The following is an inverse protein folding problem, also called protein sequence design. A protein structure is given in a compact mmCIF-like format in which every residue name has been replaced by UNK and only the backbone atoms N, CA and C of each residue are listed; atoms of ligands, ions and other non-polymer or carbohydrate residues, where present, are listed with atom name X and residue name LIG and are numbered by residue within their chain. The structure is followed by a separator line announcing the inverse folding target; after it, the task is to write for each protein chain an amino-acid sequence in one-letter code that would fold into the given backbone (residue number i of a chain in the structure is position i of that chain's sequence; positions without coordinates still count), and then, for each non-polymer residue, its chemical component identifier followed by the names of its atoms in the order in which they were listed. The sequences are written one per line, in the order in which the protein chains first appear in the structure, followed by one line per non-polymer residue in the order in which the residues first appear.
data_IF_433068119407
#
_entry.id   IF_433068119407
#
_cell.length_a   1.000
_cell.length_b   1.000
_cell.length_c   1.000
_cell.angle_alpha   90.00
_cell.angle_beta   90.00
_cell.angle_gamma   90.00
#
_symmetry.space_group_name_H-M   'P 1'
#
loop_
_entity.id
_entity.type
_entity.pdbx_description
1 polymer ?
#
# COMPACT_ATOMS: atom_id res chain seq x y z
N UNK A 1 13.85 13.04 -77.89
CA UNK A 1 13.62 12.65 -76.47
C UNK A 1 11.95 11.77 -76.77
N UNK A 2 12.23 10.68 -78.15
CA UNK A 2 12.58 9.26 -77.54
C UNK A 2 12.34 8.72 -76.59
N UNK A 3 11.88 7.51 -75.85
CA UNK A 3 11.48 6.59 -76.89
C UNK A 3 9.79 5.88 -75.77
N UNK A 4 9.03 5.39 -76.75
CA UNK A 4 8.16 4.52 -76.24
C UNK A 4 8.68 3.24 -75.55
N UNK A 5 7.61 2.31 -74.57
CA UNK A 5 7.39 0.88 -75.09
C UNK A 5 6.11 0.85 -73.87
N UNK A 6 5.17 -0.54 -74.71
CA UNK A 6 4.02 -0.44 -73.59
C UNK A 6 4.71 -1.86 -73.49
N UNK A 7 3.78 -2.28 -72.67
CA UNK A 7 3.24 -3.96 -72.81
C UNK A 7 3.16 -5.32 -71.01
N UNK A 8 1.65 -5.45 -71.38
CA UNK A 8 1.14 -6.36 -70.39
C UNK A 8 1.24 -8.10 -71.08
N UNK A 9 0.62 -8.84 -70.42
CA UNK A 9 0.91 -10.07 -69.05
C UNK A 9 1.29 -11.47 -70.04
N UNK A 10 1.39 -12.45 -69.29
CA UNK A 10 -0.01 -12.81 -68.30
C UNK A 10 0.72 -14.14 -67.30
N UNK A 11 -0.36 -14.97 -66.51
CA UNK A 11 -0.89 -16.19 -66.29
C UNK A 11 0.07 -16.72 -65.35
N UNK A 12 -0.97 -17.24 -63.50
CA UNK A 12 -1.17 -18.39 -63.28
C UNK A 12 0.18 -19.48 -62.82
N UNK A 13 -0.38 -19.83 -61.81
CA UNK A 13 -0.49 -21.36 -61.54
C UNK A 13 -0.17 -21.67 -59.86
N UNK A 14 -1.38 -22.47 -59.33
CA UNK A 14 -1.19 -22.77 -58.25
C UNK A 14 -0.23 -24.00 -57.62
N UNK A 15 -0.34 -24.39 -56.10
CA UNK A 15 -0.05 -25.54 -55.92
C UNK A 15 0.21 -25.69 -54.44
N UNK A 16 -0.48 -26.27 -52.95
CA UNK A 16 0.05 -26.89 -52.03
C UNK A 16 0.33 -28.18 -52.22
N UNK A 17 1.67 -28.96 -51.31
CA UNK A 17 0.99 -30.12 -50.26
C UNK A 17 1.42 -30.23 -49.46
N UNK A 18 0.59 -30.21 -47.97
CA UNK A 18 0.90 -31.19 -47.25
C UNK A 18 1.58 -32.34 -46.53
N UNK A 19 1.84 -32.41 -45.38
CA UNK A 19 2.20 -33.50 -44.75
C UNK A 19 1.76 -33.38 -43.41
N UNK A 20 0.33 -33.82 -43.20
CA UNK A 20 0.19 -34.82 -42.56
C UNK A 20 1.32 -35.08 -40.76
N UNK A 21 0.43 -34.66 -40.06
CA UNK A 21 -0.17 -35.59 -38.43
C UNK A 21 0.64 -36.11 -37.88
N UNK A 22 0.36 -36.61 -36.11
CA UNK A 22 -0.21 -38.02 -35.75
C UNK A 22 -1.05 -37.06 -34.69
N UNK A 23 -2.03 -37.44 -34.18
CA UNK A 23 -3.05 -36.82 -33.04
C UNK A 23 -2.77 -38.49 -31.95
N UNK A 24 -2.48 -38.37 -30.58
CA UNK A 24 -3.57 -38.78 -29.46
C UNK A 24 -3.78 -38.10 -28.67
N UNK A 25 -5.27 -38.40 -28.53
CA UNK A 25 -6.08 -37.40 -27.38
C UNK A 25 -6.10 -38.73 -26.44
N UNK A 26 -5.95 -38.58 -25.52
CA UNK A 26 -7.48 -38.57 -24.02
C UNK A 26 -6.89 -38.14 -22.77
N UNK A 27 -7.80 -37.42 -21.84
CA UNK A 27 -8.05 -37.20 -20.45
C UNK A 27 -7.56 -38.39 -19.67
N UNK A 28 -7.80 -37.90 -18.75
CA UNK A 28 -7.46 -38.50 -17.08
C UNK A 28 -7.98 -39.30 -16.23
N UNK A 29 -7.62 -39.52 -15.00
CA UNK A 29 -6.81 -39.02 -13.66
C UNK A 29 -6.56 -40.31 -12.99
N UNK A 30 -6.30 -40.51 -11.84
CA UNK A 30 -7.25 -40.36 -10.34
C UNK A 30 -6.82 -39.34 -9.10
N UNK A 31 -7.10 -38.76 -8.40
CA UNK A 31 -7.21 -38.59 -6.87
C UNK A 31 -7.79 -39.84 -6.18
N UNK A 32 -6.97 -40.42 -5.49
CA UNK A 32 -7.11 -41.26 -4.31
C UNK A 32 -6.16 -41.13 -3.04
N UNK A 33 -6.10 -40.15 -1.94
CA UNK A 33 -7.15 -40.51 -0.86
C UNK A 33 -7.13 -41.79 -0.15
N UNK A 34 -6.38 -41.61 1.59
CA UNK A 34 -6.41 -42.50 2.83
C UNK A 34 -5.81 -43.55 3.19
N UNK A 35 -4.73 -43.71 4.04
CA UNK A 35 -5.18 -44.18 5.23
C UNK A 35 -4.17 -44.12 6.60
N UNK A 36 -4.92 -43.85 7.46
CA UNK A 36 -4.79 -43.75 8.82
C UNK A 36 -5.14 -45.16 9.69
N UNK A 37 -4.02 -45.56 10.37
CA UNK A 37 -4.27 -46.73 11.12
C UNK A 37 -2.80 -47.00 11.90
N UNK A 38 -2.28 -46.69 12.74
CA UNK A 38 -2.75 -47.28 14.02
C UNK A 38 -2.25 -48.51 14.34
N UNK A 39 -1.38 -48.92 15.39
CA UNK A 39 -1.57 -49.59 16.63
C UNK A 39 -0.33 -49.74 17.52
N UNK A 40 -0.19 -49.45 18.96
CA UNK A 40 0.21 -50.03 19.93
C UNK A 40 1.11 -50.75 20.18
N UNK A 41 2.09 -50.58 21.46
CA UNK A 41 1.51 -50.27 22.75
C UNK A 41 3.01 -50.44 23.43
N UNK A 42 3.75 -49.43 24.74
CA UNK A 42 2.74 -49.41 25.99
C UNK A 42 3.43 -49.19 27.53
N UNK A 43 2.34 -48.73 28.36
CA UNK A 43 2.64 -48.55 29.67
C UNK A 43 3.31 -46.82 29.98
N UNK A 44 2.64 -46.16 31.36
CA UNK A 44 1.70 -46.27 32.16
C UNK A 44 1.43 -44.71 32.91
N UNK A 45 -0.17 -44.81 32.67
CA UNK A 45 -0.81 -43.89 34.05
C UNK A 45 -0.31 -42.76 34.46
N UNK A 46 -1.52 -41.58 34.17
CA UNK A 46 -2.07 -41.05 35.57
C UNK A 46 -3.07 -39.81 35.17
N UNK A 47 -3.94 -39.23 35.54
CA UNK A 47 -5.27 -38.41 35.46
C UNK A 47 -5.45 -37.56 35.91
N UNK A 48 -6.46 -36.86 35.25
CA UNK A 48 -7.03 -35.46 35.20
C UNK A 48 -7.05 -34.49 34.48
N UNK A 49 -8.21 -34.40 33.72
CA UNK A 49 -8.34 -32.69 33.38
C UNK A 49 -8.88 -31.78 34.25
N UNK A 50 -9.98 -30.25 34.35
CA UNK A 50 -10.10 -29.56 33.35
C UNK A 50 -9.17 -28.43 32.95
N UNK A 51 -8.86 -27.53 32.51
CA UNK A 51 -9.92 -26.81 31.74
C UNK A 51 -9.28 -26.08 30.34
N UNK A 52 -9.92 -26.40 29.39
CA UNK A 52 -9.62 -25.40 27.85
C UNK A 52 -9.64 -23.95 28.18
N UNK A 53 -9.01 -23.57 28.11
CA UNK A 53 -8.48 -22.45 27.67
C UNK A 53 -7.37 -22.56 26.12
N UNK A 54 -7.99 -23.09 24.89
CA UNK A 54 -7.32 -22.50 23.73
C UNK A 54 -7.01 -21.45 24.04
N UNK A 55 -5.45 -20.70 24.42
CA UNK A 55 -5.00 -19.22 24.27
C UNK A 55 -4.53 -19.62 23.00
N UNK A 56 -5.32 -18.92 22.14
CA UNK A 56 -5.21 -18.74 21.07
C UNK A 56 -4.30 -17.48 21.00
N UNK A 57 -3.25 -17.99 21.23
CA UNK A 57 -1.54 -17.22 20.49
C UNK A 57 -1.94 -15.93 19.95
N UNK A 58 -2.51 -14.68 20.52
CA UNK A 58 -3.14 -14.18 20.05
C UNK A 58 -0.93 -13.37 19.19
N UNK A 59 -0.63 -14.18 18.08
CA UNK A 59 0.53 -13.55 17.86
C UNK A 59 0.79 -12.32 17.68
N UNK A 60 1.34 -11.12 18.74
CA UNK A 60 1.40 -10.06 18.27
C UNK A 60 1.71 -9.44 16.97
N UNK A 61 0.26 -8.94 16.71
CA UNK A 61 0.01 -8.80 14.98
C UNK A 61 1.33 -7.87 14.85
N UNK A 62 1.75 -6.96 15.06
CA UNK A 62 3.61 -6.68 14.82
C UNK A 62 4.23 -7.63 14.76
N UNK A 63 4.56 -8.54 15.07
CA UNK A 63 4.91 -10.26 14.29
C UNK A 63 3.99 -10.68 13.02
N UNK A 64 3.16 -10.78 13.05
CA UNK A 64 2.25 -10.81 11.56
C UNK A 64 2.79 -9.60 10.55
N UNK A 65 2.20 -8.21 10.72
CA UNK A 65 3.66 -7.65 9.98
C UNK A 65 4.33 -8.02 9.41
N UNK A 66 5.28 -7.57 10.21
CA UNK A 66 6.72 -7.88 10.07
C UNK A 66 7.22 -8.97 9.55
N UNK A 67 6.53 -9.56 8.74
CA UNK A 67 6.87 -10.78 7.83
C UNK A 67 8.01 -10.09 6.41
N UNK A 68 8.23 -11.03 6.16
CA UNK A 68 8.89 -10.61 4.15
C UNK A 68 8.11 -10.30 3.09
N UNK A 69 6.89 -10.77 3.52
CA UNK A 69 6.53 -11.11 2.54
C UNK A 69 5.52 -9.39 2.50
N UNK A 70 5.06 -8.77 3.80
CA UNK A 70 4.95 -7.53 3.83
C UNK A 70 6.13 -6.60 3.15
N UNK A 71 7.23 -6.65 4.03
CA UNK A 71 8.58 -6.03 3.38
C UNK A 71 8.50 -5.60 2.01
N UNK A 72 8.22 -7.20 1.30
CA UNK A 72 8.23 -6.80 -0.13
C UNK A 72 7.00 -5.91 -0.81
N UNK A 73 5.89 -6.38 -0.49
CA UNK A 73 4.61 -5.62 -0.18
C UNK A 73 4.90 -3.96 -0.21
N UNK A 74 5.51 -3.36 0.95
CA UNK A 74 5.39 -2.78 1.51
C UNK A 74 6.36 -1.70 0.14
N UNK A 75 7.91 -2.36 -0.14
CA UNK A 75 8.99 -1.43 -0.62
C UNK A 75 7.82 -1.22 -2.28
N UNK A 76 7.15 -2.46 -3.12
CA UNK A 76 6.73 -2.26 -4.21
C UNK A 76 5.54 -0.88 -3.47
N UNK A 77 5.14 -0.82 -2.92
CA UNK A 77 4.35 0.50 -2.33
C UNK A 77 5.13 1.85 -2.73
N UNK A 78 6.05 1.80 -1.74
CA UNK A 78 7.17 2.85 -2.29
C UNK A 78 7.66 3.20 -2.89
N UNK A 79 7.70 2.21 -3.90
CA UNK A 79 8.41 2.22 -5.49
C UNK A 79 7.28 3.29 -6.22
N UNK A 80 6.54 2.64 -5.86
CA UNK A 80 4.89 3.38 -6.60
C UNK A 80 5.09 4.85 -6.10
N UNK A 81 5.30 5.04 -4.55
CA UNK A 81 5.22 6.78 -4.45
C UNK A 81 6.30 7.36 -4.65
N UNK A 82 7.62 6.33 -5.06
CA UNK A 82 8.45 6.82 -5.67
C UNK A 82 8.62 7.87 -6.95
N UNK A 83 7.98 7.12 -7.53
CA UNK A 83 7.67 6.90 -9.23
C UNK A 83 6.22 8.47 -9.34
N UNK A 84 5.61 8.58 -8.30
CA UNK A 84 4.09 9.51 -8.26
C UNK A 84 5.12 10.51 -7.70
N UNK A 85 6.06 10.83 -7.16
CA UNK A 85 7.03 12.01 -6.81
C UNK A 85 7.77 12.20 -7.93
N UNK A 86 8.30 11.49 -9.38
CA UNK A 86 8.68 12.28 -10.40
C UNK A 86 7.89 12.30 -11.13
N UNK A 87 6.73 11.69 -11.30
CA UNK A 87 5.31 11.71 -12.48
C UNK A 87 4.17 11.79 -11.79
N UNK A 88 3.33 13.25 -11.28
CA UNK A 88 2.44 13.83 -10.39
C UNK A 88 1.06 12.54 -11.26
N UNK A 89 1.31 12.16 -12.65
CA UNK A 89 0.26 11.29 -13.40
C UNK A 89 0.06 9.84 -13.09
N UNK A 90 1.09 9.91 -12.37
CA UNK A 90 1.58 8.15 -12.00
C UNK A 90 0.28 7.17 -11.42
N UNK A 91 -0.17 7.54 -10.66
CA UNK A 91 -1.38 6.80 -9.67
C UNK A 91 -2.82 7.00 -10.55
N UNK A 92 -2.60 7.81 -11.64
CA UNK A 92 -3.90 8.21 -12.41
C UNK A 92 -3.74 7.33 -13.57
N UNK A 93 -2.20 6.86 -14.04
CA UNK A 93 -1.82 5.83 -15.47
C UNK A 93 -2.11 4.43 -14.49
N UNK A 94 -1.83 4.52 -13.57
CA UNK A 94 -1.56 3.44 -12.98
C UNK A 94 -3.59 2.65 -12.90
N UNK A 95 -4.45 3.25 -12.52
CA UNK A 95 -5.91 2.74 -12.61
C UNK A 95 -6.32 2.53 -13.74
N UNK A 96 -5.83 3.80 -14.56
CA UNK A 96 -6.58 3.36 -16.09
C UNK A 96 -6.07 2.82 -16.94
N UNK A 97 -4.75 2.01 -16.29
CA UNK A 97 -4.37 0.59 -17.20
C UNK A 97 -4.69 -0.44 -16.46
N UNK A 98 -5.25 -0.36 -15.15
CA UNK A 98 -5.46 -1.77 -13.80
C UNK A 98 -4.45 -1.95 -14.09
N UNK A 99 -3.03 -1.77 -13.47
CA UNK A 99 -1.54 -2.22 -13.53
C UNK A 99 -1.83 -3.10 -12.48
N UNK A 100 -1.81 -4.28 -12.98
CA UNK A 100 -1.10 -6.06 -11.77
C UNK A 100 0.12 -5.44 -10.94
N UNK A 101 0.97 -4.80 -10.96
CA UNK A 101 2.32 -4.90 -10.39
C UNK A 101 1.96 -3.79 -8.53
N UNK A 102 1.46 -2.61 -9.09
CA UNK A 102 1.40 -2.16 -8.03
C UNK A 102 0.20 -1.59 -7.23
N UNK A 103 -0.85 -1.75 -7.90
CA UNK A 103 -2.38 -1.35 -7.98
C UNK A 103 -2.14 -2.49 -6.51
N UNK A 104 -2.15 -3.69 -6.34
CA UNK A 104 -2.30 -4.95 -5.40
C UNK A 104 -1.47 -4.26 -4.30
N UNK A 105 -0.37 -3.97 -4.17
CA UNK A 105 0.40 -3.81 -3.04
C UNK A 105 -0.19 -2.26 -2.57
N UNK A 106 -0.38 -1.37 -3.18
CA UNK A 106 -1.43 0.28 -2.52
C UNK A 106 -2.54 -0.55 -2.10
N UNK A 107 -3.47 -1.18 -3.26
CA UNK A 107 -4.38 -1.46 -2.09
C UNK A 107 -4.60 -2.14 -1.25
N UNK A 108 -3.52 -2.83 -0.74
CA UNK A 108 -3.56 -3.74 0.89
C UNK A 108 -2.71 -2.65 1.84
N UNK A 109 -1.62 -2.08 1.57
CA UNK A 109 -1.30 -1.06 2.46
C UNK A 109 -2.58 -0.28 2.75
N UNK A 110 -2.87 0.47 1.95
CA UNK A 110 -4.38 1.48 2.18
C UNK A 110 -5.20 0.94 2.55
N UNK A 111 -5.14 -0.27 2.42
CA UNK A 111 -6.78 -1.34 3.27
C UNK A 111 -6.10 -1.34 4.90
N UNK A 112 -5.13 -1.86 5.22
CA UNK A 112 -4.64 -1.74 6.50
C UNK A 112 -4.78 -0.70 7.52
N UNK A 113 -3.81 0.43 6.43
CA UNK A 113 -4.28 1.86 7.33
C UNK A 113 -5.68 2.08 7.60
N UNK A 114 -6.81 2.04 6.42
CA UNK A 114 -8.06 2.43 6.82
C UNK A 114 -8.92 1.64 7.93
N UNK A 115 -8.47 0.53 8.07
CA UNK A 115 -9.02 -0.32 8.79
C UNK A 115 -8.74 0.34 10.32
N UNK A 116 -7.55 -0.02 10.26
CA UNK A 116 -6.80 1.01 11.71
C UNK A 116 -7.34 2.19 11.84
N UNK A 117 -7.67 2.93 11.15
CA UNK A 117 -8.34 4.70 11.09
C UNK A 117 -10.08 4.38 11.47
N UNK A 118 -10.53 3.32 10.86
CA UNK A 118 -12.13 2.77 11.62
C UNK A 118 -12.34 2.71 12.79
N UNK A 119 -11.32 1.97 12.66
CA UNK A 119 -11.09 1.42 15.12
C UNK A 119 -10.62 2.47 15.57
N UNK A 120 -9.62 3.23 15.16
CA UNK A 120 -9.51 4.23 16.18
C UNK A 120 -11.20 5.54 16.25
N UNK A 121 -11.28 5.69 15.08
CA UNK A 121 -12.59 6.74 14.46
C UNK A 121 -13.91 6.09 15.69
N UNK A 122 -14.03 5.02 16.34
CA UNK A 122 -15.25 4.52 16.86
C UNK A 122 -14.94 4.83 18.47
N UNK A 123 -13.59 5.43 18.70
CA UNK A 123 -13.11 5.71 20.16
C UNK A 123 -13.15 7.51 20.58
N UNK A 124 -13.46 7.86 19.23
CA UNK A 124 -13.66 9.40 19.39
C UNK A 124 -15.04 9.98 18.70
N UNK A 125 -15.20 11.42 18.97
CA UNK A 125 -16.62 12.02 18.22
C UNK A 125 -15.67 13.12 17.34
N UNK A 126 -15.88 13.37 15.80
CA UNK A 126 -15.85 14.34 15.15
C UNK A 126 -16.87 15.35 15.24
N UNK A 127 -17.32 16.33 15.23
CA UNK A 127 -17.92 17.40 14.38
C UNK A 127 -17.71 17.59 13.09
N UNK A 128 -18.37 17.95 12.09
CA UNK A 128 -18.37 18.20 11.13
C UNK A 128 -17.13 19.23 10.70
N UNK A 129 -17.37 20.25 11.28
CA UNK A 129 -15.99 20.93 10.80
C UNK A 129 -15.07 20.94 11.52
N UNK A 130 -14.86 19.61 12.39
CA UNK A 130 -13.58 19.29 12.89
C UNK A 130 -13.40 18.23 12.41
N UNK A 131 -13.80 17.37 11.75
CA UNK A 131 -13.85 16.50 10.28
C UNK A 131 -13.16 16.94 9.34
N UNK A 132 -13.51 18.09 8.71
CA UNK A 132 -13.65 18.74 7.47
C UNK A 132 -11.80 19.39 7.65
N UNK A 133 -11.68 19.98 8.38
CA UNK A 133 -10.08 20.27 9.09
C UNK A 133 -9.36 19.47 8.82
N UNK A 134 -9.82 18.10 9.66
CA UNK A 134 -8.18 17.11 9.93
C UNK A 134 -8.42 16.59 8.64
N UNK A 135 -9.18 16.59 7.82
CA UNK A 135 -8.99 15.24 6.71
C UNK A 135 -8.35 16.69 5.25
N UNK A 136 -8.44 17.97 5.45
CA UNK A 136 -7.97 18.99 4.65
C UNK A 136 -6.90 18.80 4.55
N UNK A 137 -6.52 19.28 5.84
CA UNK A 137 -4.78 19.63 6.59
C UNK A 137 -3.90 18.69 7.17
N UNK A 138 -3.06 18.54 6.10
CA UNK A 138 -2.00 17.20 6.33
C UNK A 138 -0.94 17.28 7.78
N UNK A 139 -0.78 18.62 8.39
CA UNK A 139 -0.62 19.00 9.90
C UNK A 139 -1.15 19.00 10.75
N UNK A 140 -0.63 18.58 12.28
CA UNK A 140 -1.42 18.54 13.53
C UNK A 140 -1.31 19.12 14.38
N UNK A 141 -0.99 20.31 15.20
CA UNK A 141 -0.98 20.92 16.14
C UNK A 141 -1.42 20.59 17.37
N UNK A 142 -1.20 19.96 18.53
CA UNK A 142 -1.71 20.00 19.34
C UNK A 142 -1.22 20.72 21.00
N UNK A 143 -1.69 20.98 21.42
CA UNK A 143 -0.75 21.73 22.56
C UNK A 143 -2.49 21.33 24.27
N UNK A 144 -1.51 20.83 24.67
CA UNK A 144 -2.10 20.34 26.23
C UNK A 144 -2.62 20.94 26.96
N UNK A 145 -3.84 21.28 27.40
CA UNK A 145 -4.48 21.62 28.86
C UNK A 145 -5.56 21.01 29.53
N UNK A 146 -6.01 21.38 30.69
CA UNK A 146 -6.51 20.79 31.47
C UNK A 146 -8.10 22.01 31.52
N UNK A 147 -9.29 21.10 31.01
CA UNK A 147 -9.27 20.01 30.91
C UNK A 147 -9.39 19.44 29.55
N UNK A 148 -8.99 20.29 28.48
CA UNK A 148 -9.32 20.20 26.87
C UNK A 148 -8.12 20.74 26.48
N UNK A 149 -7.57 19.47 25.30
CA UNK A 149 -6.29 19.81 24.23
C UNK A 149 -6.92 20.48 23.42
N UNK A 150 -6.10 21.54 22.96
CA UNK A 150 -5.63 22.19 21.70
C UNK A 150 -5.74 21.89 20.18
N UNK A 151 -6.66 21.19 19.60
CA UNK A 151 -6.42 21.00 18.17
C UNK A 151 -6.30 21.73 17.28
N UNK A 152 -5.11 22.08 16.08
CA UNK A 152 -5.11 22.79 15.61
C UNK A 152 -4.19 22.57 13.88
N UNK A 153 -5.25 21.76 13.28
CA UNK A 153 -5.05 21.75 11.64
C UNK A 153 -4.08 22.64 11.27
N UNK A 154 -3.21 22.12 10.12
CA UNK A 154 -2.44 23.27 9.16
C UNK A 154 -1.99 22.56 8.00
N UNK A 155 -0.99 23.03 7.10
CA UNK A 155 -0.20 22.96 6.14
C UNK A 155 -0.96 22.97 4.75
N UNK A 156 -0.55 22.86 3.86
CA UNK A 156 -1.29 23.15 2.72
C UNK A 156 -1.85 21.43 2.31
N UNK A 157 -3.41 22.23 2.08
CA UNK A 157 -4.12 21.02 1.40
C UNK A 157 -3.63 20.59 0.25
N UNK A 158 -3.83 18.82 -0.32
CA UNK A 158 -4.14 18.12 -1.27
C UNK A 158 -5.06 17.45 -1.56
N UNK A 159 -4.81 17.24 -3.31
CA UNK A 159 -5.59 16.26 -3.72
C UNK A 159 -5.50 14.79 -2.93
N UNK A 160 -6.42 14.05 -2.55
CA UNK A 160 -6.26 12.52 -1.83
C UNK A 160 -5.99 11.58 -2.91
N UNK A 161 -6.27 11.33 -3.73
CA UNK A 161 -6.12 10.95 -5.37
C UNK A 161 -4.69 11.20 -6.23
N UNK A 162 -4.80 12.24 -5.77
CA UNK A 162 -2.90 12.08 -6.93
C UNK A 162 -2.03 13.23 -6.23
N UNK A 163 -2.15 12.98 -4.53
CA UNK A 163 -1.28 13.59 -4.07
C UNK A 163 -0.77 15.11 -4.14
N UNK A 164 -1.70 15.47 -4.62
CA UNK A 164 -0.85 16.71 -5.54
C UNK A 164 -1.45 18.26 -4.53
N UNK A 165 -0.46 18.90 -4.13
CA UNK A 165 -1.15 20.59 -3.34
C UNK A 165 -1.73 21.00 -4.24
N UNK A 166 -2.91 21.31 -3.49
CA UNK A 166 -3.82 22.17 -4.22
C UNK A 166 -3.96 23.69 -4.38
N UNK A 167 -4.23 24.07 -5.45
CA UNK A 167 -3.55 25.53 -5.75
C UNK A 167 -4.58 26.56 -5.33
N UNK A 168 -4.84 26.72 -4.11
CA UNK A 168 -5.33 28.10 -3.00
C UNK A 168 -6.92 28.17 -3.19
N UNK A 169 -7.82 27.72 -2.84
CA UNK A 169 -8.57 28.44 -1.93
C UNK A 169 -9.46 27.44 -0.80
N UNK A 170 -8.00 27.52 0.37
CA UNK A 170 -9.27 26.29 1.33
C UNK A 170 -9.05 27.91 2.86
N UNK A 171 -10.22 27.37 3.03
CA UNK A 171 -10.48 28.20 4.30
C UNK A 171 -9.59 28.35 5.11
N UNK A 172 -8.86 28.96 6.32
CA UNK A 172 -8.09 29.33 6.67
C UNK A 172 -7.82 28.11 8.22
N UNK A 173 -6.97 27.49 8.59
CA UNK A 173 -7.24 26.25 9.99
C UNK A 173 -7.79 26.88 10.56
N UNK A 174 -8.84 26.22 11.51
CA UNK A 174 -9.71 26.80 12.37
C UNK A 174 -9.10 25.44 14.01
N UNK A 175 -9.20 26.53 15.48
CA UNK A 175 -8.72 25.92 16.10
C UNK A 175 -9.91 25.05 17.04
N UNK A 176 -9.79 23.40 17.44
CA UNK A 176 -10.37 22.71 18.14
C UNK A 176 -10.45 22.29 19.30
N UNK A 177 -11.18 22.10 19.98
CA UNK A 177 -10.86 21.75 21.71
C UNK A 177 -11.82 20.47 21.50
N UNK A 178 -10.71 19.40 22.20
CA UNK A 178 -11.18 18.48 22.48
C UNK A 178 -10.89 17.28 23.59
N UNK A 179 -11.63 16.74 24.54
CA UNK A 179 -10.83 16.45 25.72
C UNK A 179 -9.47 15.64 25.68
N UNK A 180 -9.32 15.93 26.76
CA UNK A 180 -7.72 15.71 27.55
C UNK A 180 -7.33 14.19 26.97
N UNK A 181 -8.04 13.16 27.33
CA UNK A 181 -7.85 11.58 28.39
C UNK A 181 -7.63 11.37 26.19
N UNK A 182 -8.53 12.14 25.24
CA UNK A 182 -9.09 11.74 23.95
C UNK A 182 -7.89 12.23 22.97
N UNK A 183 -7.11 13.04 23.27
CA UNK A 183 -6.46 13.67 22.22
C UNK A 183 -5.42 13.02 21.81
N UNK A 184 -4.85 11.99 22.10
CA UNK A 184 -4.11 11.11 21.46
C UNK A 184 -4.99 10.26 20.32
N UNK A 185 -6.07 9.71 20.26
CA UNK A 185 -6.78 9.24 19.59
C UNK A 185 -7.17 9.90 18.17
N UNK A 186 -7.39 11.82 18.41
CA UNK A 186 -7.27 12.54 17.46
C UNK A 186 -5.75 12.55 16.56
N UNK A 187 -4.81 12.56 17.39
CA UNK A 187 -3.74 12.53 16.40
C UNK A 187 -3.21 11.22 15.81
N UNK A 188 -3.85 10.28 16.29
CA UNK A 188 -3.69 9.15 15.60
C UNK A 188 -4.50 8.81 14.83
N UNK A 189 -5.82 8.95 14.81
CA UNK A 189 -7.07 8.84 13.53
C UNK A 189 -5.94 9.90 12.25
N UNK A 190 -5.48 11.16 12.80
CA UNK A 190 -4.89 11.91 11.81
C UNK A 190 -3.65 11.68 10.98
N UNK A 191 -2.82 11.10 11.62
CA UNK A 191 -1.75 10.03 11.21
C UNK A 191 -2.22 9.15 9.95
N UNK A 192 -3.37 8.17 10.46
CA UNK A 192 -3.45 7.33 9.69
C UNK A 192 -4.30 7.52 8.52
N UNK A 193 -5.37 8.45 8.62
CA UNK A 193 -5.89 9.41 7.58
C UNK A 193 -4.95 10.09 6.45
N UNK A 194 -3.58 10.78 7.26
CA UNK A 194 -2.68 11.33 6.07
C UNK A 194 -1.52 10.06 5.50
N UNK A 195 -1.02 8.94 6.60
CA UNK A 195 -0.14 8.08 5.99
C UNK A 195 0.04 8.20 4.95
N UNK A 196 -0.44 8.10 3.93
CA UNK A 196 -0.24 8.04 2.53
C UNK A 196 0.60 9.20 1.87
N UNK A 197 -0.21 10.49 2.19
CA UNK A 197 0.47 11.85 1.68
C UNK A 197 1.98 12.07 2.42
N UNK A 198 1.94 11.64 3.37
CA UNK A 198 3.26 11.76 4.76
C UNK A 198 4.46 10.68 3.78
N UNK A 199 4.13 9.67 3.53
CA UNK A 199 5.20 8.76 3.16
C UNK A 199 5.48 9.22 1.88
N UNK A 200 4.65 9.81 0.59
CA UNK A 200 4.92 10.18 -0.04
C UNK A 200 5.54 11.82 -0.47
N UNK A 201 5.22 12.36 0.73
CA UNK A 201 6.01 13.45 0.89
C UNK A 201 7.78 13.01 1.39
N UNK A 202 8.06 11.98 2.06
CA UNK A 202 9.51 11.91 2.42
C UNK A 202 9.67 10.90 1.11
N UNK A 203 8.86 10.17 0.04
CA UNK A 203 9.61 9.50 -1.23
C UNK A 203 10.32 10.75 -1.86
N UNK A 204 9.19 12.03 -2.16
CA UNK A 204 9.22 13.13 -2.86
C UNK A 204 11.07 14.34 -2.05
N UNK A 205 10.94 13.74 -0.70
CA UNK A 205 12.35 14.44 -0.30
C UNK A 205 13.46 13.95 -0.60
N UNK A 206 13.47 12.18 -0.66
CA UNK A 206 14.77 11.35 -1.46
C UNK A 206 15.01 11.46 -2.62
N UNK A 207 13.74 11.51 -3.54
CA UNK A 207 13.98 11.69 -4.98
C UNK A 207 14.53 13.32 -5.33
N UNK A 208 13.92 14.31 -4.44
CA UNK A 208 14.80 15.52 -4.48
C UNK A 208 16.14 15.50 -4.19
N UNK A 209 16.77 15.01 -2.74
CA UNK A 209 18.12 14.57 -2.75
C UNK A 209 18.78 14.23 -3.61
N UNK A 210 18.64 13.15 -4.57
CA UNK A 210 19.35 12.64 -5.63
C UNK A 210 19.31 13.46 -6.67
N UNK A 211 18.39 14.31 -7.16
CA UNK A 211 18.14 14.95 -7.97
C UNK A 211 19.22 16.03 -8.02
N UNK A 212 19.25 16.88 -6.92
CA UNK A 212 20.22 17.69 -6.58
C UNK A 212 21.90 17.20 -6.21
N UNK A 213 21.60 15.80 -6.44
CA UNK A 213 23.20 15.66 -6.23
C UNK A 213 23.67 15.30 -7.94
N UNK A 214 22.49 15.26 -9.04
CA UNK A 214 23.03 14.83 -10.53
C UNK A 214 21.98 15.18 -10.77
N UNK A 215 21.72 16.00 -11.54
CA UNK A 215 20.30 16.63 -12.34
C UNK A 215 19.89 16.27 -13.79
N UNK A 216 21.18 15.27 -14.43
CA UNK A 216 21.68 14.51 -15.71
C UNK A 216 20.74 13.08 -15.48
N UNK A 217 20.10 12.81 -14.24
CA UNK A 217 19.60 11.21 -13.80
C UNK A 217 18.47 11.22 -14.70
N UNK A 218 17.94 10.35 -15.41
CA UNK A 218 16.46 9.84 -15.79
C UNK A 218 15.86 9.48 -14.69
N UNK A 219 14.16 9.29 -14.84
CA UNK A 219 13.22 9.39 -14.19
C UNK A 219 13.67 7.53 -13.14
N UNK A 220 13.98 7.01 -13.60
CA UNK A 220 13.78 5.35 -13.87
C UNK A 220 15.53 5.49 -12.86
N UNK A 221 16.53 6.19 -13.26
CA UNK A 221 17.45 5.54 -12.49
C UNK A 221 17.39 6.08 -10.97
N UNK A 222 16.55 7.55 -10.50
CA UNK A 222 16.64 7.87 -9.53
C UNK A 222 15.64 6.99 -8.71
N UNK A 223 14.62 6.37 -9.09
CA UNK A 223 13.70 5.58 -8.94
C UNK A 223 14.61 4.20 -8.22
N UNK A 224 15.52 3.85 -9.46
CA UNK A 224 16.11 2.95 -8.89
C UNK A 224 17.33 3.28 -7.86
N UNK A 225 17.73 4.11 -7.29
CA UNK A 225 18.96 4.51 -6.39
C UNK A 225 18.17 5.10 -4.87
N UNK A 226 16.93 5.54 -4.82
CA UNK A 226 15.55 5.57 -3.75
C UNK A 226 15.84 3.94 -3.31
N UNK A 227 15.21 3.23 -4.50
CA UNK A 227 14.81 1.69 -3.90
C UNK A 227 16.24 1.32 -3.41
N UNK A 228 17.65 1.27 -3.68
CA UNK A 228 19.05 0.72 -3.44
C UNK A 228 19.27 0.90 -1.79
N UNK A 229 18.47 2.63 -1.55
CA UNK A 229 18.72 2.73 -0.62
C UNK A 229 17.78 1.91 0.67
N UNK A 230 18.43 0.57 1.25
CA UNK A 230 17.97 -0.50 2.20
C UNK A 230 17.93 0.36 3.53
N UNK A 231 18.46 1.29 4.35
CA UNK A 231 18.16 1.75 5.50
C UNK A 231 17.27 2.97 5.74
N UNK A 232 17.02 3.53 4.65
CA UNK A 232 15.80 4.32 4.36
C UNK A 232 14.56 3.20 4.24
N UNK A 233 14.37 2.26 3.09
CA UNK A 233 13.48 1.88 3.24
C UNK A 233 12.60 1.32 4.60
N UNK A 234 13.99 0.59 5.30
CA UNK A 234 13.63 0.14 6.68
C UNK A 234 12.83 1.16 7.42
N UNK A 235 13.57 2.30 7.72
CA UNK A 235 13.08 2.94 8.51
C UNK A 235 11.69 3.27 7.98
N UNK A 236 11.28 3.41 6.82
CA UNK A 236 9.95 3.65 6.50
C UNK A 236 8.82 2.99 6.83
N UNK A 237 9.49 0.83 6.87
CA UNK A 237 8.79 0.26 7.15
C UNK A 237 8.34 0.06 8.30
N UNK A 238 9.29 0.35 9.29
CA UNK A 238 9.40 0.56 10.34
C UNK A 238 8.33 1.67 11.32
N UNK A 239 8.31 2.50 10.65
CA UNK A 239 7.44 3.72 10.72
C UNK A 239 5.88 3.19 10.55
N UNK A 240 5.77 2.55 9.19
CA UNK A 240 4.16 2.07 8.99
C UNK A 240 3.94 0.98 10.52
N UNK A 241 5.02 -0.06 10.80
CA UNK A 241 4.61 -0.87 11.87
C UNK A 241 4.22 -0.28 12.96
N UNK A 242 5.12 0.52 13.49
CA UNK A 242 4.86 1.20 14.84
C UNK A 242 3.55 1.72 14.84
N UNK A 243 3.47 2.63 13.89
CA UNK A 243 2.20 3.40 13.55
C UNK A 243 1.03 2.41 13.86
N UNK A 244 1.02 0.80 13.35
CA UNK A 244 -0.15 0.36 13.04
C UNK A 244 -0.30 -0.27 14.62
N UNK A 245 0.47 -0.58 14.93
CA UNK A 245 0.86 -1.03 16.33
C UNK A 245 0.55 -0.14 17.44
N UNK A 246 0.79 1.25 17.16
CA UNK A 246 0.10 2.31 18.05
C UNK A 246 -1.65 2.26 18.04
N UNK A 247 -1.94 2.51 16.99
CA UNK A 247 -3.82 2.49 16.33
C UNK A 247 -3.96 1.23 17.42
N UNK A 248 -3.45 0.02 17.08
CA UNK A 248 -4.00 -1.41 17.44
C UNK A 248 -4.05 -1.65 19.20
N UNK A 249 -2.65 -0.86 19.75
CA UNK A 249 -2.73 -1.39 21.12
C UNK A 249 -3.82 -0.38 21.91
N UNK A 250 -3.59 1.10 21.44
CA UNK A 250 -4.87 2.26 21.86
C UNK A 250 -6.31 1.25 21.59
N UNK A 251 -7.05 0.60 20.59
CA UNK A 251 -7.74 0.19 19.97
C UNK A 251 -8.22 -1.22 20.42
N UNK A 252 -7.73 -1.86 21.07
CA UNK A 252 -7.84 -3.05 21.61
C UNK A 252 -9.09 -2.80 22.44
#
# INVERSE_FOLDING_TARGET
MEKVEKVEPPTKAALKPKHKQVKVKAEPPPKKRKKWLKEVASSSDSESSPDQQSEEERVPVGRVLNTRAMKEMFRSYIEMLVSTALDPDMIQALEDTSDELYLPPMRKIDGIVNEHKKKVLKKISLSSSFQEAIHTFPQLNSEPGEPSTRMKPGGEAYNRKTLNKLKKNVAKPQEFKVDAEKSLFYTLYHSLHHYKYHTFLRCKQETNAIEEQNDDLGQEEVVQQCMRNQPWLEKLFDSFIDLITQAQNKCA
#
